data_IF_029966086367
#
_entry.id   IF_029966086367
#
_cell.length_a   1.000
_cell.length_b   1.000
_cell.length_c   1.000
_cell.angle_alpha   90.00
_cell.angle_beta   90.00
_cell.angle_gamma   90.00
#
_symmetry.space_group_name_H-M   'P 1'
#
loop_
_entity.id
_entity.type
_entity.pdbx_description
1 polymer ?
#
# COMPACT_ATOMS: atom_id res chain seq x y z
N UNK A 1 -5.65 -28.60 -90.89
CA UNK A 1 -3.91 -28.48 -90.30
C UNK A 1 -3.39 -26.88 -90.35
N UNK A 2 -2.75 -27.40 -88.88
CA UNK A 2 -2.04 -25.92 -88.22
C UNK A 2 -3.32 -24.84 -87.42
N UNK A 3 -3.73 -25.04 -86.07
CA UNK A 3 -2.69 -24.80 -85.01
C UNK A 3 -3.34 -23.25 -84.52
N UNK A 4 -3.47 -23.06 -83.19
CA UNK A 4 -3.19 -23.21 -82.09
C UNK A 4 -2.41 -22.28 -81.45
N UNK A 5 -3.10 -20.66 -80.70
CA UNK A 5 -2.30 -19.88 -80.99
C UNK A 5 -2.92 -19.32 -79.47
N UNK A 6 -3.74 -19.68 -78.05
CA UNK A 6 -4.12 -19.55 -76.99
C UNK A 6 -3.54 -19.37 -75.38
N UNK A 7 -1.97 -19.73 -75.24
CA UNK A 7 -1.65 -19.92 -73.91
C UNK A 7 -0.81 -19.02 -73.56
N UNK A 8 -0.71 -17.66 -73.76
CA UNK A 8 0.48 -16.64 -73.94
C UNK A 8 0.82 -15.68 -73.29
N UNK A 9 -0.45 -15.28 -72.56
CA UNK A 9 -0.17 -14.07 -71.65
C UNK A 9 -0.90 -13.68 -70.01
N UNK A 10 -1.38 -15.11 -70.04
CA UNK A 10 -1.72 -15.27 -68.08
C UNK A 10 -0.75 -15.29 -67.38
N UNK A 11 0.35 -15.90 -67.46
CA UNK A 11 1.70 -16.68 -67.00
C UNK A 11 2.68 -15.30 -66.83
N UNK A 12 2.67 -13.86 -67.30
CA UNK A 12 3.50 -12.75 -67.01
C UNK A 12 3.49 -11.69 -66.22
N UNK A 13 2.15 -11.78 -66.06
CA UNK A 13 1.35 -10.73 -65.10
C UNK A 13 1.50 -11.60 -63.33
N UNK A 14 1.72 -12.89 -63.42
CA UNK A 14 2.45 -13.19 -62.08
C UNK A 14 3.46 -12.87 -61.15
N UNK A 15 4.04 -13.19 -62.48
CA UNK A 15 5.92 -12.98 -61.88
C UNK A 15 6.20 -11.66 -61.63
N UNK A 16 5.63 -10.35 -62.25
CA UNK A 16 5.70 -8.93 -62.14
C UNK A 16 5.13 -8.53 -60.61
N UNK A 17 4.26 -9.36 -59.88
CA UNK A 17 3.80 -8.33 -58.27
C UNK A 17 4.74 -9.12 -57.72
N UNK A 18 5.46 -10.25 -57.85
CA UNK A 18 6.52 -10.76 -56.54
C UNK A 18 8.21 -10.15 -56.54
N UNK A 19 8.12 -8.98 -57.37
CA UNK A 19 9.45 -8.60 -57.59
C UNK A 19 9.37 -6.99 -57.02
N UNK A 20 7.72 -6.68 -56.80
CA UNK A 20 7.51 -5.16 -56.37
C UNK A 20 7.82 -5.16 -54.43
N UNK A 21 7.36 -6.31 -54.24
CA UNK A 21 7.11 -6.47 -52.60
C UNK A 21 8.64 -6.38 -51.91
N UNK A 22 10.02 -6.44 -52.49
CA UNK A 22 11.19 -5.99 -51.74
C UNK A 22 11.69 -4.34 -51.59
N UNK A 23 11.00 -3.76 -51.59
CA UNK A 23 10.91 -2.09 -51.74
C UNK A 23 10.21 -1.75 -50.68
N UNK A 24 9.44 -1.92 -49.86
CA UNK A 24 8.95 -2.00 -48.96
C UNK A 24 9.58 -1.47 -47.74
N UNK A 25 10.35 0.55 -47.41
CA UNK A 25 10.83 0.82 -46.47
C UNK A 25 10.60 -0.02 -45.35
N UNK A 26 10.97 -0.77 -44.56
CA UNK A 26 10.93 -1.28 -43.48
C UNK A 26 11.17 0.48 -42.37
N UNK A 27 9.46 0.44 -42.13
CA UNK A 27 9.70 1.50 -40.97
C UNK A 27 10.77 1.18 -39.39
N UNK A 28 12.05 1.65 -39.75
CA UNK A 28 13.01 1.56 -38.69
C UNK A 28 12.42 2.46 -37.20
N UNK A 29 11.41 1.16 -36.72
CA UNK A 29 10.43 1.30 -35.05
C UNK A 29 11.13 0.27 -34.26
N UNK A 30 11.90 1.23 -33.52
CA UNK A 30 12.38 0.30 -32.17
C UNK A 30 14.07 0.08 -32.18
N UNK A 31 14.70 0.96 -32.58
CA UNK A 31 16.03 1.38 -31.59
C UNK A 31 16.13 2.56 -31.11
N UNK A 32 15.49 3.32 -30.25
CA UNK A 32 15.15 4.05 -29.47
C UNK A 32 15.32 3.42 -28.35
N UNK A 33 15.46 2.85 -28.04
CA UNK A 33 15.37 2.19 -26.08
C UNK A 33 16.84 1.54 -25.67
N UNK A 34 18.32 1.90 -26.68
CA UNK A 34 19.33 2.01 -25.74
C UNK A 34 20.14 2.49 -25.54
N UNK A 35 19.48 4.07 -25.14
CA UNK A 35 20.60 4.76 -24.97
C UNK A 35 20.76 5.33 -23.29
N UNK A 36 19.75 4.10 -22.46
CA UNK A 36 20.17 4.37 -20.85
C UNK A 36 19.83 2.53 -20.47
N UNK A 37 20.96 1.96 -20.49
CA UNK A 37 20.64 0.88 -19.74
C UNK A 37 20.45 1.40 -18.45
N UNK A 38 19.27 1.00 -17.71
CA UNK A 38 19.16 1.43 -16.23
C UNK A 38 19.86 1.00 -15.68
N UNK A 39 20.74 1.37 -14.69
CA UNK A 39 22.35 1.17 -13.85
C UNK A 39 21.21 0.22 -13.11
N UNK A 40 21.48 -0.75 -12.67
CA UNK A 40 21.23 -1.18 -10.88
C UNK A 40 21.03 -0.58 -10.05
N UNK A 41 19.93 -0.82 -8.85
CA UNK A 41 20.04 0.19 -7.59
C UNK A 41 21.47 -0.04 -7.25
N UNK A 42 22.50 0.33 -5.67
CA UNK A 42 23.21 -0.18 -5.47
C UNK A 42 21.97 -1.25 -4.17
N UNK A 43 21.07 -1.39 -3.71
CA UNK A 43 20.42 -2.14 -2.94
C UNK A 43 19.93 -3.45 -3.65
N UNK A 44 19.26 -3.42 -5.14
CA UNK A 44 19.44 -4.52 -5.98
C UNK A 44 20.66 -5.31 -5.72
N UNK A 45 21.60 -4.71 -5.99
CA UNK A 45 23.06 -5.48 -6.24
C UNK A 45 23.77 -6.23 -4.87
N UNK A 46 23.17 -5.58 -3.49
CA UNK A 46 23.74 -5.82 -2.71
C UNK A 46 22.47 -6.88 -1.87
N UNK A 47 21.33 -6.96 -2.30
CA UNK A 47 20.16 -7.67 -2.12
C UNK A 47 20.52 -9.24 -2.70
N UNK A 48 20.73 -8.78 -4.58
CA UNK A 48 21.59 -10.37 -5.35
C UNK A 48 22.87 -11.06 -5.07
N UNK A 49 23.25 -10.05 -3.95
CA UNK A 49 25.00 -10.69 -4.11
C UNK A 49 25.33 -10.31 -5.36
N UNK A 50 25.36 -9.62 -6.07
CA UNK A 50 25.85 -8.74 -7.76
C UNK A 50 27.19 -8.32 -7.44
N UNK A 51 28.00 -9.22 -7.70
CA UNK A 51 29.88 -9.00 -7.62
C UNK A 51 30.24 -8.03 -9.02
N UNK A 52 29.32 -8.38 -10.03
CA UNK A 52 29.95 -7.48 -11.49
C UNK A 52 28.79 -6.41 -11.51
N UNK A 53 29.09 -5.41 -11.78
CA UNK A 53 28.93 -4.38 -11.73
C UNK A 53 27.71 -3.61 -13.22
N UNK A 54 28.29 -5.02 -14.48
CA UNK A 54 27.25 -5.45 -15.41
C UNK A 54 26.20 -6.19 -15.00
N UNK A 55 25.13 -6.36 -15.13
CA UNK A 55 24.10 -7.41 -14.83
C UNK A 55 24.67 -8.56 -16.14
N UNK A 56 24.94 -8.58 -17.19
CA UNK A 56 25.24 -9.96 -17.95
C UNK A 56 26.27 -10.47 -17.59
N UNK A 57 27.16 -9.80 -17.14
CA UNK A 57 28.33 -10.38 -16.56
C UNK A 57 28.32 -11.19 -15.32
N UNK A 58 27.11 -11.09 -14.85
CA UNK A 58 26.94 -11.87 -13.53
C UNK A 58 26.32 -13.35 -13.97
N UNK A 59 26.37 -15.02 -12.58
CA UNK A 59 25.46 -15.76 -13.06
C UNK A 59 24.52 -15.67 -13.54
N UNK A 60 23.34 -16.49 -14.17
CA UNK A 60 21.82 -16.50 -14.68
C UNK A 60 21.16 -16.57 -13.10
N UNK A 61 21.04 -17.02 -11.73
CA UNK A 61 20.12 -17.03 -10.98
C UNK A 61 20.30 -15.13 -10.40
N UNK A 62 21.67 -14.69 -10.57
CA UNK A 62 21.32 -13.41 -9.96
C UNK A 62 21.14 -12.20 -10.95
N UNK A 63 21.31 -12.30 -12.57
CA UNK A 63 20.91 -11.43 -13.28
C UNK A 63 18.67 -11.57 -12.69
N UNK A 64 18.42 -13.09 -12.91
CA UNK A 64 17.41 -12.51 -12.98
C UNK A 64 16.91 -12.22 -11.34
N UNK A 65 17.50 -12.47 -10.37
CA UNK A 65 17.48 -11.33 -9.34
C UNK A 65 17.32 -10.39 -9.19
N UNK A 66 18.23 -9.64 -10.25
CA UNK A 66 18.46 -7.98 -10.45
C UNK A 66 16.89 -7.79 -11.18
N UNK A 67 16.80 -8.48 -12.30
CA UNK A 67 15.86 -7.71 -13.03
C UNK A 67 13.97 -7.74 -12.24
N UNK A 68 14.23 -8.53 -11.23
CA UNK A 68 12.80 -8.68 -10.40
C UNK A 68 12.98 -7.70 -9.09
N UNK A 69 14.35 -7.37 -9.13
CA UNK A 69 14.47 -6.26 -7.65
C UNK A 69 13.82 -4.96 -8.51
N UNK A 70 14.68 -4.84 -9.44
CA UNK A 70 14.58 -3.81 -10.48
C UNK A 70 13.31 -3.32 -10.86
N UNK A 71 12.34 -4.43 -10.93
CA UNK A 71 10.99 -4.19 -11.44
C UNK A 71 10.52 -3.59 -10.25
N UNK A 72 10.24 -4.37 -9.49
CA UNK A 72 9.76 -4.21 -7.71
C UNK A 72 10.17 -2.28 -7.33
N UNK A 73 11.30 -1.77 -7.63
CA UNK A 73 11.36 -0.61 -6.83
C UNK A 73 11.13 0.40 -8.02
N UNK A 74 10.66 -0.08 -9.59
CA UNK A 74 10.23 0.64 -10.25
C UNK A 74 8.79 0.52 -10.22
N UNK A 75 8.24 -0.15 -9.38
CA UNK A 75 6.77 -0.34 -9.34
C UNK A 75 6.30 0.34 -7.57
N UNK A 76 7.25 0.39 -7.34
CA UNK A 76 7.58 1.19 -5.78
C UNK A 76 7.85 3.14 -6.10
N UNK A 77 8.36 2.86 -7.10
CA UNK A 77 8.76 4.42 -7.51
C UNK A 77 7.20 5.12 -7.72
N UNK A 78 6.54 4.04 -8.94
CA UNK A 78 5.73 4.95 -9.68
C UNK A 78 4.47 4.84 -8.59
N UNK A 79 4.17 3.91 -7.59
CA UNK A 79 3.29 4.03 -6.68
C UNK A 79 3.50 5.44 -5.62
N UNK A 80 4.61 5.60 -5.43
CA UNK A 80 4.67 6.88 -4.54
C UNK A 80 5.11 7.88 -5.64
N UNK A 81 4.78 7.99 -6.67
CA UNK A 81 4.51 9.11 -7.74
C UNK A 81 3.53 9.11 -7.80
N UNK A 82 2.68 8.27 -8.46
CA UNK A 82 1.52 8.20 -8.94
C UNK A 82 0.44 9.19 -7.97
N UNK A 83 1.26 8.74 -6.23
CA UNK A 83 0.14 8.12 -5.49
C UNK A 83 -0.57 7.13 -4.85
N UNK A 84 -1.14 6.69 -4.11
CA UNK A 84 -1.96 5.39 -4.18
C UNK A 84 -3.35 5.16 -5.46
N UNK A 85 -3.34 4.82 -5.96
CA UNK A 85 -4.81 4.95 -6.70
C UNK A 85 -6.07 5.21 -5.22
N UNK A 86 -6.47 5.32 -4.05
CA UNK A 86 -6.97 5.60 -3.08
C UNK A 86 -6.85 7.64 -3.02
N UNK A 87 -5.42 8.06 -2.91
CA UNK A 87 -5.00 9.43 -3.04
C UNK A 87 -5.69 9.78 -4.56
N UNK A 88 -5.44 8.96 -5.52
CA UNK A 88 -6.77 9.86 -6.63
C UNK A 88 -7.60 9.80 -7.10
N UNK A 89 -8.18 9.24 -5.94
CA UNK A 89 -9.51 8.46 -6.40
C UNK A 89 -10.14 8.15 -7.33
N UNK A 90 -9.78 7.60 -7.88
CA UNK A 90 -9.59 6.47 -9.01
C UNK A 90 -9.81 5.26 -8.61
N UNK A 91 -10.45 4.33 -7.68
CA UNK A 91 -10.70 3.03 -6.96
C UNK A 91 -10.44 2.08 -8.72
N UNK A 92 -8.95 1.13 -8.43
CA UNK A 92 -9.00 0.11 -9.33
C UNK A 92 -10.11 -0.89 -9.15
N UNK A 93 -10.83 -0.15 -10.37
CA UNK A 93 -11.74 -2.04 -10.80
C UNK A 93 -11.14 -2.55 -11.27
N UNK A 94 -10.98 -4.03 -10.88
CA UNK A 94 -10.46 -5.53 -11.13
C UNK A 94 -11.01 -5.51 -11.77
N UNK A 95 -10.39 -5.58 -13.38
CA UNK A 95 -10.97 -6.88 -14.89
C UNK A 95 -11.63 -8.25 -14.15
N UNK A 96 -12.87 -7.98 -13.83
CA UNK A 96 -13.66 -9.18 -13.46
C UNK A 96 -13.63 -10.54 -14.79
N UNK A 97 -12.14 -11.47 -14.58
CA UNK A 97 -12.26 -12.03 -15.65
C UNK A 97 -13.15 -13.31 -14.95
N UNK A 98 -14.68 -13.08 -15.66
CA UNK A 98 -15.75 -14.01 -15.91
C UNK A 98 -15.41 -14.93 -17.32
N UNK A 99 -14.55 -15.75 -16.93
CA UNK A 99 -14.46 -17.45 -17.60
C UNK A 99 -15.32 -18.38 -17.04
N UNK A 100 -16.16 -18.05 -17.34
CA UNK A 100 -17.49 -19.11 -16.93
C UNK A 100 -18.09 -19.84 -17.68
N UNK A 101 -17.48 -21.10 -18.38
CA UNK A 101 -17.87 -22.16 -19.87
C UNK A 101 -19.60 -22.17 -19.31
N UNK A 102 -20.43 -21.79 -20.02
CA UNK A 102 -22.49 -22.33 -19.75
C UNK A 102 -22.52 -23.15 -20.41
N UNK A 103 -22.14 -23.94 -19.75
CA UNK A 103 -23.10 -25.70 -19.61
C UNK A 103 -24.96 -25.33 -19.22
N UNK A 104 -25.63 -25.19 -20.24
CA UNK A 104 -26.99 -25.35 -19.54
C UNK A 104 -27.27 -26.44 -19.60
N UNK A 105 -28.08 -25.78 -18.15
CA UNK A 105 -29.19 -27.23 -18.05
C UNK A 105 -30.36 -26.32 -16.92
N UNK A 106 -31.88 -26.85 -17.93
CA UNK A 106 -33.02 -25.77 -17.86
C UNK A 106 -33.48 -26.93 -16.64
N UNK A 107 -33.61 -26.52 -15.35
CA UNK A 107 -34.53 -26.51 -14.38
C UNK A 107 -34.69 -25.26 -13.41
N UNK A 108 -36.16 -25.52 -13.54
CA UNK A 108 -37.05 -24.77 -12.82
C UNK A 108 -37.03 -24.53 -11.20
N UNK A 109 -36.83 -23.47 -10.95
CA UNK A 109 -36.83 -22.61 -9.13
C UNK A 109 -36.76 -21.48 -8.81
N UNK A 110 -37.82 -21.24 -8.42
CA UNK A 110 -38.17 -20.17 -7.02
C UNK A 110 -37.43 -18.80 -7.16
N UNK A 111 -37.89 -17.91 -7.45
CA UNK A 111 -37.76 -16.63 -6.95
C UNK A 111 -37.51 -16.11 -5.55
N UNK A 112 -36.01 -16.12 -4.96
CA UNK A 112 -35.83 -15.46 -4.23
C UNK A 112 -35.02 -14.64 -4.39
N UNK A 113 -35.50 -12.99 -3.57
CA UNK A 113 -34.83 -12.14 -3.89
C UNK A 113 -33.37 -12.31 -3.16
N UNK A 114 -32.31 -12.21 -3.87
CA UNK A 114 -31.18 -12.06 -3.47
C UNK A 114 -30.74 -10.89 -3.23
N UNK A 115 -31.52 -9.37 -2.41
CA UNK A 115 -30.99 -8.50 -1.93
C UNK A 115 -29.28 -8.82 -1.22
N UNK A 116 -28.36 -8.77 -1.87
CA UNK A 116 -27.52 -8.59 -1.87
C UNK A 116 -27.31 -7.10 -0.50
N UNK A 117 -26.70 -7.71 0.33
CA UNK A 117 -26.39 -6.56 1.13
C UNK A 117 -25.58 -5.49 0.68
N UNK A 118 -26.07 -4.62 -0.09
CA UNK A 118 -25.25 -3.22 -0.01
C UNK A 118 -24.23 -3.18 1.12
N UNK A 119 -23.13 -3.36 1.73
CA UNK A 119 -22.65 -2.88 3.04
C UNK A 119 -22.42 -1.29 2.18
N UNK A 120 -23.58 -0.71 2.26
CA UNK A 120 -22.91 0.83 1.95
C UNK A 120 -21.60 0.91 2.94
N UNK A 121 -20.48 0.97 2.13
CA UNK A 121 -19.46 1.85 2.76
C UNK A 121 -19.33 3.00 3.05
N UNK A 122 -19.77 3.39 4.49
CA UNK A 122 -20.07 4.48 5.29
C UNK A 122 -18.74 4.67 5.11
N UNK A 123 -18.36 5.36 4.31
CA UNK A 123 -16.88 6.32 3.93
C UNK A 123 -16.18 6.33 5.72
N UNK A 124 -15.42 5.00 5.94
CA UNK A 124 -15.90 4.96 7.50
C UNK A 124 -14.58 5.52 7.81
N UNK A 125 -15.03 6.82 8.58
CA UNK A 125 -14.37 7.94 9.93
C UNK A 125 -14.16 6.67 10.68
N UNK A 126 -12.32 6.57 10.45
CA UNK A 126 -11.46 6.39 11.84
C UNK A 126 -10.97 6.64 12.46
N UNK A 127 -10.28 6.83 14.16
CA UNK A 127 -9.66 7.40 14.59
C UNK A 127 -8.45 6.26 15.27
N UNK A 128 -7.47 7.02 14.57
CA UNK A 128 -5.99 6.30 15.12
C UNK A 128 -5.20 7.07 16.17
N UNK A 129 -4.66 6.16 17.19
CA UNK A 129 -3.65 6.68 18.14
C UNK A 129 -2.28 6.24 17.58
N UNK A 130 -1.13 6.82 17.31
CA UNK A 130 0.32 6.44 17.14
C UNK A 130 1.20 6.89 18.49
N UNK A 131 2.05 6.10 18.74
CA UNK A 131 2.91 6.26 19.84
C UNK A 131 4.28 6.48 19.53
N UNK A 132 5.26 6.90 20.05
CA UNK A 132 6.79 6.48 20.28
C UNK A 132 7.03 5.20 20.97
N UNK A 133 8.12 4.71 20.67
CA UNK A 133 8.40 3.71 21.22
C UNK A 133 8.55 3.82 22.54
N UNK A 134 8.30 3.66 23.94
CA UNK A 134 9.09 3.78 25.19
C UNK A 134 10.76 3.79 25.65
N UNK A 135 11.56 4.56 26.07
CA UNK A 135 10.46 5.56 27.04
C UNK A 135 10.08 6.36 26.43
N UNK A 136 10.29 6.78 24.60
CA UNK A 136 9.31 7.85 23.98
C UNK A 136 8.58 8.54 24.45
N UNK A 137 8.03 10.12 24.26
CA UNK A 137 6.84 11.07 24.59
C UNK A 137 6.08 10.89 23.42
N UNK A 138 6.47 10.86 22.12
CA UNK A 138 5.45 11.24 20.82
C UNK A 138 4.19 10.48 20.92
N UNK A 139 3.09 11.30 21.11
CA UNK A 139 1.87 10.53 21.11
C UNK A 139 1.13 11.59 20.10
N UNK A 140 -0.20 11.00 19.01
CA UNK A 140 -0.80 11.62 18.39
C UNK A 140 -1.59 11.02 18.37
N UNK A 141 -3.41 11.52 18.32
CA UNK A 141 -4.76 11.33 18.09
C UNK A 141 -5.05 11.73 16.16
N UNK A 142 -5.36 10.91 15.76
CA UNK A 142 -5.86 12.05 14.61
C UNK A 142 -7.57 12.43 14.89
N UNK A 143 -7.92 13.30 13.84
CA UNK A 143 -9.38 13.60 13.93
C UNK A 143 -10.22 12.23 13.02
N UNK A 144 -11.16 12.45 13.36
CA UNK A 144 -11.92 11.33 12.49
C UNK A 144 -12.08 11.75 10.90
N UNK A 145 -11.57 11.00 9.94
CA UNK A 145 -11.49 11.13 8.89
C UNK A 145 -11.41 9.87 8.03
N UNK A 146 -11.53 9.78 6.58
CA UNK A 146 -10.52 8.37 5.94
C UNK A 146 -9.42 7.98 6.73
N UNK A 147 -9.79 6.02 6.91
CA UNK A 147 -8.93 5.55 7.05
C UNK A 147 -7.46 5.83 7.02
N UNK A 148 -6.86 5.69 5.66
CA UNK A 148 -5.98 5.73 5.21
C UNK A 148 -5.51 7.56 5.98
N UNK A 149 -5.88 8.21 5.77
CA UNK A 149 -5.91 9.80 5.57
C UNK A 149 -5.04 9.86 7.12
N UNK A 150 -6.28 8.99 8.21
CA UNK A 150 -6.21 9.34 9.56
C UNK A 150 -4.84 8.84 9.99
N UNK A 151 -4.24 7.29 9.41
CA UNK A 151 -3.22 6.62 9.50
C UNK A 151 -2.08 7.18 9.15
N UNK A 152 -1.90 8.31 7.89
CA UNK A 152 -0.90 9.27 7.66
C UNK A 152 -1.04 10.14 8.74
N UNK A 153 -2.03 10.94 8.94
CA UNK A 153 -2.16 12.75 9.58
C UNK A 153 -1.38 11.27 10.88
N UNK A 154 -1.89 10.80 11.90
CA UNK A 154 -1.62 10.81 12.85
C UNK A 154 -0.14 9.89 12.99
N UNK A 155 0.51 9.02 12.34
CA UNK A 155 1.99 8.90 12.22
C UNK A 155 2.74 10.09 12.21
N UNK A 156 2.68 10.69 10.69
CA UNK A 156 3.51 12.05 10.54
C UNK A 156 3.58 12.92 11.74
N UNK A 157 2.50 13.25 12.39
CA UNK A 157 2.62 13.72 13.48
C UNK A 157 3.22 12.99 14.63
N UNK A 158 2.89 12.38 15.11
CA UNK A 158 3.77 11.08 15.89
C UNK A 158 5.45 11.33 15.34
N UNK A 159 5.71 11.31 14.29
CA UNK A 159 6.86 11.19 13.80
C UNK A 159 7.51 12.50 13.91
N UNK A 160 7.05 13.87 13.99
CA UNK A 160 7.19 15.13 13.96
C UNK A 160 7.48 15.10 15.91
N UNK A 161 6.70 14.68 16.59
CA UNK A 161 6.55 14.74 17.96
C UNK A 161 8.08 14.04 18.57
N UNK A 162 8.09 13.02 17.92
CA UNK A 162 8.73 12.02 18.64
C UNK A 162 10.69 12.22 17.89
N UNK A 163 11.15 13.51 17.50
CA UNK A 163 12.43 14.07 16.98
C UNK A 163 12.67 13.03 16.11
N UNK A 164 12.04 12.92 14.57
CA UNK A 164 11.82 12.28 13.87
C UNK A 164 12.00 10.64 14.22
N UNK A 165 11.55 10.31 15.19
CA UNK A 165 11.72 8.82 15.25
C UNK A 165 10.33 8.29 14.77
N UNK A 166 10.83 6.93 14.17
CA UNK A 166 9.17 6.28 14.12
C UNK A 166 8.91 5.73 14.88
N UNK A 167 7.27 5.88 14.66
CA UNK A 167 5.74 5.77 15.77
C UNK A 167 5.45 3.95 15.33
N UNK A 168 4.76 3.64 16.30
CA UNK A 168 4.30 2.28 16.46
C UNK A 168 2.42 2.47 16.64
N UNK A 169 1.87 2.06 15.58
CA UNK A 169 -0.02 2.15 15.85
C UNK A 169 -0.25 1.59 17.34
N UNK A 170 -0.77 2.11 17.73
CA UNK A 170 -1.58 2.23 19.37
C UNK A 170 -2.85 1.44 19.28
N UNK A 171 -3.44 1.82 18.39
CA UNK A 171 -5.21 1.99 18.45
C UNK A 171 -5.77 2.61 17.02
N UNK A 172 -6.32 1.78 16.77
CA UNK A 172 -7.37 2.31 15.56
C UNK A 172 -9.12 1.82 15.78
N UNK A 173 -10.03 2.96 16.01
CA UNK A 173 -11.46 2.44 15.86
C UNK A 173 -12.15 3.51 15.04
N UNK A 174 -13.64 2.67 15.11
CA UNK A 174 -14.17 3.50 14.24
C UNK A 174 -15.76 4.53 15.38
N UNK A 175 -15.34 3.98 16.59
CA UNK A 175 -16.13 4.83 17.74
C UNK A 175 -15.80 6.08 17.63
N UNK A 176 -16.61 7.00 18.26
CA UNK A 176 -16.71 8.47 18.30
C UNK A 176 -15.61 8.96 18.96
N UNK A 177 -15.28 8.33 19.87
CA UNK A 177 -13.99 8.72 20.59
C UNK A 177 -12.91 7.78 21.33
N UNK A 178 -11.69 8.26 20.82
CA UNK A 178 -10.56 7.32 21.30
C UNK A 178 -10.00 8.56 22.85
N UNK A 179 -9.14 7.37 23.55
CA UNK A 179 -8.64 7.84 24.46
C UNK A 179 -7.46 7.06 24.76
N UNK A 180 -6.34 7.69 25.57
CA UNK A 180 -5.15 6.70 25.81
C UNK A 180 -4.20 7.45 26.74
N UNK A 181 -4.34 6.49 27.94
CA UNK A 181 -3.52 6.75 29.01
C UNK A 181 -1.85 6.30 29.01
N UNK A 182 -1.37 6.93 30.25
CA UNK A 182 -0.33 6.69 30.80
C UNK A 182 0.13 5.60 31.70
N UNK A 183 0.36 4.36 31.53
CA UNK A 183 1.22 4.00 32.71
C UNK A 183 2.89 4.54 33.60
N UNK A 184 2.47 5.51 34.17
CA UNK A 184 3.58 6.66 34.60
C UNK A 184 4.27 5.70 35.92
N UNK A 185 6.01 5.90 36.28
CA UNK A 185 6.36 5.44 37.22
C UNK A 185 7.37 6.92 37.60
N UNK A 186 7.27 7.81 39.00
CA UNK A 186 7.84 8.82 38.89
C UNK A 186 9.58 8.16 39.19
N UNK A 187 10.27 9.22 38.74
CA UNK A 187 11.59 9.52 38.80
C UNK A 187 12.03 9.76 40.23
N UNK A 188 11.21 11.02 40.44
CA UNK A 188 11.25 11.60 42.07
C UNK A 188 10.28 11.64 43.19
N UNK A 189 10.72 12.53 44.26
CA UNK A 189 9.30 11.98 45.05
C UNK A 189 8.15 12.54 44.58
N UNK A 190 8.18 13.50 44.20
CA UNK A 190 6.84 13.63 43.09
C UNK A 190 6.59 13.89 41.90
N UNK A 191 5.65 13.41 41.69
CA UNK A 191 4.98 13.49 40.06
C UNK A 191 4.20 14.81 39.77
N UNK A 192 5.43 15.70 39.13
CA UNK A 192 4.56 17.13 38.57
C UNK A 192 3.95 16.77 36.95
N UNK A 193 3.32 17.68 36.63
CA UNK A 193 3.18 18.14 35.10
C UNK A 193 4.23 18.04 34.17
N UNK A 194 5.50 18.19 34.82
CA UNK A 194 6.90 18.04 33.65
C UNK A 194 7.04 16.42 33.65
N UNK A 195 7.00 16.45 31.80
CA UNK A 195 7.34 14.89 31.66
C UNK A 195 8.56 14.30 32.01
N UNK A 196 9.62 15.01 32.45
CA UNK A 196 10.65 14.89 33.04
C UNK A 196 10.68 14.08 34.43
N UNK A 197 9.53 14.24 35.07
CA UNK A 197 9.87 13.86 36.34
C UNK A 197 8.92 12.24 36.45
N UNK A 198 8.96 11.98 35.30
CA UNK A 198 8.38 10.68 34.94
C UNK A 198 9.01 9.30 34.06
N UNK A 199 8.64 8.21 33.81
CA UNK A 199 9.02 7.24 33.03
C UNK A 199 7.50 6.69 32.51
N UNK A 200 7.25 6.85 31.19
CA UNK A 200 6.12 5.72 30.95
C UNK A 200 6.84 4.51 30.56
N UNK A 201 5.75 3.23 31.20
CA UNK A 201 6.26 2.38 30.54
C UNK A 201 5.02 1.45 30.37
N UNK A 202 4.03 1.99 29.76
CA UNK A 202 2.70 1.30 29.66
C UNK A 202 1.74 2.40 28.64
N UNK A 203 1.32 2.19 27.51
CA UNK A 203 0.23 2.70 27.02
C UNK A 203 -1.21 2.04 27.26
N UNK A 204 -2.07 2.64 27.57
CA UNK A 204 -3.58 1.70 27.59
C UNK A 204 -4.25 2.43 26.61
N UNK A 205 -5.10 2.10 26.16
CA UNK A 205 -5.95 2.67 25.28
C UNK A 205 -7.77 2.09 25.73
N UNK A 206 -8.77 3.48 25.01
CA UNK A 206 -10.12 2.67 25.17
C UNK A 206 -10.69 4.00 24.21
N UNK A 207 -11.80 3.04 23.74
CA UNK A 207 -12.63 3.89 22.43
C UNK A 207 -14.48 3.76 23.54
N UNK A 208 -14.87 5.01 22.96
CA UNK A 208 -16.19 4.62 23.31
C UNK A 208 -16.76 5.60 22.63
N UNK A 209 -18.35 5.99 22.92
CA UNK A 209 -19.55 6.99 22.22
C UNK A 209 -19.44 8.19 22.77
N UNK A 210 -18.51 8.20 23.68
CA UNK A 210 -18.34 9.64 24.16
C UNK A 210 -16.81 9.79 24.97
N UNK A 211 -16.68 10.89 25.34
CA UNK A 211 -15.15 11.39 25.74
C UNK A 211 -14.94 10.61 27.13
N UNK A 212 -15.89 10.45 28.12
CA UNK A 212 -15.66 9.91 29.28
C UNK A 212 -15.72 8.17 29.38
N UNK A 213 -16.49 7.52 28.65
CA UNK A 213 -16.58 6.02 28.19
C UNK A 213 -15.08 5.84 27.50
N UNK A 214 -14.49 6.47 26.65
CA UNK A 214 -12.83 6.57 26.08
C UNK A 214 -12.31 6.98 27.15
N UNK A 215 -12.26 7.65 27.88
CA UNK A 215 -11.36 7.68 28.57
C UNK A 215 -11.25 6.65 30.34
N UNK A 216 -12.38 6.17 30.50
CA UNK A 216 -12.81 5.31 31.28
C UNK A 216 -12.15 3.72 30.86
N UNK A 217 -12.50 3.46 29.76
CA UNK A 217 -11.49 2.49 29.30
C UNK A 217 -10.45 2.86 28.93
N UNK A 218 -9.78 3.36 29.27
CA UNK A 218 -8.37 3.61 28.76
C UNK A 218 -7.69 3.18 29.97
N UNK A 219 -7.69 4.11 30.97
CA UNK A 219 -7.72 3.62 32.40
C UNK A 219 -7.82 2.80 33.01
N UNK A 220 -8.81 1.62 32.50
CA UNK A 220 -8.89 0.40 32.76
C UNK A 220 -7.70 -0.58 32.29
N UNK A 221 -7.66 -0.02 30.68
CA UNK A 221 -6.75 -0.95 30.01
C UNK A 221 -5.35 -0.97 30.92
N UNK A 222 -5.13 0.13 30.79
CA UNK A 222 -4.17 0.89 31.45
C UNK A 222 -3.55 -0.06 32.97
N UNK A 223 -4.63 0.20 33.61
CA UNK A 223 -4.61 -0.73 34.95
C UNK A 223 -4.86 -1.77 35.46
N UNK A 224 -5.28 -2.90 34.10
CA UNK A 224 -5.16 -3.92 34.34
C UNK A 224 -3.72 -4.87 33.89
N UNK A 225 -2.89 -4.00 33.21
CA UNK A 225 -1.84 -4.21 33.23
C UNK A 225 -0.18 -3.71 33.34
N UNK A 226 -0.84 -3.04 34.87
CA UNK A 226 0.35 -2.12 35.60
C UNK A 226 1.36 -3.90 36.38
N UNK A 227 2.32 -3.26 36.45
CA UNK A 227 2.85 -3.60 37.61
C UNK A 227 3.25 -2.56 38.71
N UNK A 228 3.35 -3.08 40.10
CA UNK A 228 3.72 -2.63 41.39
C UNK A 228 4.67 -1.13 40.81
N UNK A 229 4.01 -0.05 41.72
CA UNK A 229 4.59 1.10 41.74
C UNK A 229 4.13 1.78 40.45
N UNK A 230 3.61 1.48 39.71
CA UNK A 230 3.04 2.59 38.01
C UNK A 230 1.59 3.03 38.49
N UNK A 231 1.29 3.99 38.10
CA UNK A 231 -0.03 5.06 38.10
C UNK A 231 -0.52 5.17 36.88
N UNK A 232 -1.86 5.40 36.68
CA UNK A 232 -2.39 5.77 35.52
C UNK A 232 -2.62 6.72 35.40
N UNK A 233 -2.82 7.58 34.44
CA UNK A 233 -3.00 9.24 34.03
C UNK A 233 -3.60 9.33 32.82
N UNK A 234 -4.37 10.03 31.93
CA UNK A 234 -5.11 10.29 30.93
C UNK A 234 -3.85 11.18 30.16
N UNK A 235 -3.23 10.66 29.36
CA UNK A 235 -2.66 11.15 28.12
C UNK A 235 -3.28 12.36 26.80
N UNK A 236 -4.20 11.54 26.39
CA UNK A 236 -5.07 12.38 25.39
C UNK A 236 -6.33 11.97 25.30
N UNK A 237 -7.14 12.30 24.74
CA UNK A 237 -8.87 11.72 23.94
C UNK A 237 -8.76 12.94 23.16
N UNK A 238 -9.68 12.13 22.10
CA UNK A 238 -9.99 13.21 20.98
C UNK A 238 -11.71 12.32 20.49
N UNK A 239 -12.26 13.11 20.15
CA UNK A 239 -13.98 12.62 19.27
C UNK A 239 -13.94 13.51 18.33
N UNK A 240 -15.16 12.58 17.22
CA UNK A 240 -15.90 13.61 15.79
C UNK A 240 -16.63 12.56 15.22
#
# INVERSE_FOLDING_TARGET
MFTSEGAGLARLSALLCLITALWLPVPASAQSGQANKPVDSMSCRRQCDARMPERAMNPQPVQACLVRCAAGERHLSRQNQRGTPEATGRGSSAPSTSGAMASARPGVAAGVPNAMPQRSAAAGRSIVAYAAPLPGRGLSISMPQERMAAHRGAETECFRRNNNNPCRLLAETADRCLAIAYGIRATGLVITSDPRTFTIHHYGTGSGADETSAEFAALRDCSGRLAAGVSCRIATSRCG
#
